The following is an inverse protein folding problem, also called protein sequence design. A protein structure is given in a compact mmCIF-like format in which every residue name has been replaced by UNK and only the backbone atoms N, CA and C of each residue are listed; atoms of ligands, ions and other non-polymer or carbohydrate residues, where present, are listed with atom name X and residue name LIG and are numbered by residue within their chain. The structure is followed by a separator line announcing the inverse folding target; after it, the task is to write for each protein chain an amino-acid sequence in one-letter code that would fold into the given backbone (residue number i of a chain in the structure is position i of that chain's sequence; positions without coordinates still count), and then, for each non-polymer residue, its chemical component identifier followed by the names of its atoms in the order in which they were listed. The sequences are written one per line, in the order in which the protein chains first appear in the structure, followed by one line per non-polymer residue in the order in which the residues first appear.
data_IF_548437079872
#
_entry.id   IF_548437079872
#
_cell.length_a   1.000
_cell.length_b   1.000
_cell.length_c   1.000
_cell.angle_alpha   90.00
_cell.angle_beta   90.00
_cell.angle_gamma   90.00
#
_symmetry.space_group_name_H-M   'P 1'
#
loop_
_entity.id
_entity.type
_entity.pdbx_description
1 polymer ?
#
# COMPACT_ATOMS: atom_id res chain seq x y z
N UNK A 1 8.85 27.12 17.88
CA UNK A 1 9.29 26.88 16.82
C UNK A 1 7.38 26.47 16.62
N UNK A 2 6.65 26.37 15.47
CA UNK A 2 5.20 26.52 15.83
C UNK A 2 5.36 24.64 15.15
N UNK A 3 4.67 23.96 16.34
CA UNK A 3 4.46 22.23 15.79
C UNK A 3 4.01 22.29 14.22
N UNK A 4 4.67 21.84 13.61
CA UNK A 4 4.34 22.04 11.88
C UNK A 4 2.68 20.33 11.86
N UNK A 5 2.98 19.73 13.02
CA UNK A 5 1.91 18.48 13.17
C UNK A 5 0.99 18.74 13.70
N UNK A 6 0.70 19.67 14.36
CA UNK A 6 -0.65 20.03 14.24
C UNK A 6 -1.28 21.64 13.83
N UNK A 7 -1.00 21.76 13.00
CA UNK A 7 -1.39 22.92 11.92
C UNK A 7 -2.17 22.16 11.55
N UNK A 8 -3.83 22.60 11.25
CA UNK A 8 -5.13 22.20 10.67
C UNK A 8 -5.30 22.65 9.86
N UNK A 9 -4.52 24.20 9.08
CA UNK A 9 -4.29 24.79 7.52
C UNK A 9 -3.66 23.65 7.01
N UNK A 10 -2.60 23.35 7.64
CA UNK A 10 -1.49 21.97 6.59
C UNK A 10 -2.81 21.24 6.01
N UNK A 11 -2.48 21.71 4.32
CA UNK A 11 -3.64 20.59 3.67
C UNK A 11 -2.98 18.73 3.79
N UNK A 12 -1.75 18.71 4.50
CA UNK A 12 -1.51 17.02 4.80
C UNK A 12 -1.64 16.37 6.22
N UNK A 13 -2.62 17.77 7.28
CA UNK A 13 -2.93 17.88 8.63
C UNK A 13 -3.75 16.10 8.68
N UNK A 14 -3.20 15.39 9.49
CA UNK A 14 -3.83 14.02 10.03
C UNK A 14 -4.36 14.71 11.33
N UNK A 15 -5.73 14.11 11.70
CA UNK A 15 -6.49 14.39 13.46
C UNK A 15 -5.58 13.35 13.66
N UNK A 16 -4.34 12.79 14.37
CA UNK A 16 -3.83 11.83 14.90
C UNK A 16 -4.75 11.66 16.31
N UNK A 17 -4.77 12.47 17.15
CA UNK A 17 -5.38 12.25 18.08
C UNK A 17 -7.52 11.77 18.22
N UNK A 18 -7.88 12.27 16.85
CA UNK A 18 -9.15 11.90 16.84
C UNK A 18 -9.54 10.25 16.12
N UNK A 19 -7.91 9.59 15.59
CA UNK A 19 -8.12 8.28 15.22
C UNK A 19 -7.61 7.70 16.27
N UNK A 20 -7.13 8.13 17.64
CA UNK A 20 -6.93 7.26 18.49
C UNK A 20 -7.71 7.13 19.25
N UNK A 21 -8.60 8.02 19.30
CA UNK A 21 -9.85 8.06 19.79
C UNK A 21 -11.09 7.29 19.86
N UNK A 22 -10.88 7.25 18.08
CA UNK A 22 -11.78 6.04 17.23
C UNK A 22 -11.56 4.37 17.52
N UNK A 23 -10.20 4.17 17.90
CA UNK A 23 -9.73 3.36 18.16
C UNK A 23 -10.07 3.04 19.43
N UNK A 24 -10.20 3.60 20.18
CA UNK A 24 -10.40 3.56 21.93
C UNK A 24 -11.92 3.10 22.28
N UNK A 25 -12.54 3.77 21.24
CA UNK A 25 -14.01 3.30 21.27
C UNK A 25 -14.64 2.11 20.83
N UNK A 26 -13.90 1.29 19.70
CA UNK A 26 -14.25 0.30 19.24
C UNK A 26 -13.34 -0.49 19.92
N UNK A 27 -12.27 -0.80 20.49
CA UNK A 27 -12.07 -1.25 21.52
C UNK A 27 -13.21 -1.38 22.97
N UNK A 28 -13.51 0.36 23.87
CA UNK A 28 -14.81 -0.26 24.74
C UNK A 28 -15.62 -1.01 24.03
N UNK A 29 -16.20 -1.19 22.97
CA UNK A 29 -17.02 -1.73 22.64
C UNK A 29 -17.37 -3.28 21.94
N UNK A 30 -15.31 -3.64 22.25
CA UNK A 30 -15.26 -5.33 22.16
C UNK A 30 -14.42 -5.61 24.12
N UNK A 31 -14.72 -4.98 24.42
CA UNK A 31 -13.87 -4.89 26.33
C UNK A 31 -12.73 -5.51 26.01
N UNK A 32 -11.87 -4.67 25.50
CA UNK A 32 -10.37 -4.56 25.29
C UNK A 32 -9.70 -3.30 26.29
N UNK A 33 -9.16 -3.96 27.04
CA UNK A 33 -7.98 -2.52 27.97
C UNK A 33 -7.05 -2.03 27.22
N UNK A 34 -6.37 -2.61 26.32
CA UNK A 34 -5.20 -2.02 25.74
C UNK A 34 -4.83 -2.77 24.33
N UNK A 35 -4.43 -1.92 23.10
CA UNK A 35 -4.10 -2.57 22.24
C UNK A 35 -2.61 -2.56 21.73
N UNK A 36 -2.34 -3.61 21.52
CA UNK A 36 -0.81 -3.77 20.95
C UNK A 36 -0.69 -4.29 19.40
N UNK A 37 -0.52 -2.94 18.75
CA UNK A 37 -0.21 -2.96 17.47
C UNK A 37 1.38 -3.18 16.90
N UNK A 38 1.46 -3.83 15.56
CA UNK A 38 2.65 -4.73 15.73
C UNK A 38 2.81 -4.88 14.07
N UNK A 39 1.77 -4.32 13.20
CA UNK A 39 2.34 -4.25 11.86
C UNK A 39 2.48 -2.73 11.68
N UNK A 40 3.58 -2.48 10.78
CA UNK A 40 4.05 -2.02 9.79
C UNK A 40 2.80 -0.30 9.10
N UNK A 41 1.51 -0.77 8.92
CA UNK A 41 0.38 -0.39 8.86
C UNK A 41 -0.21 0.12 10.19
N UNK A 42 -0.17 -0.39 10.93
CA UNK A 42 -0.59 0.07 12.63
C UNK A 42 0.47 1.35 12.94
N UNK A 43 1.80 0.80 12.88
CA UNK A 43 2.40 1.95 13.66
C UNK A 43 2.29 3.13 13.05
N UNK A 44 2.88 2.99 11.02
CA UNK A 44 2.72 4.84 10.16
C UNK A 44 1.18 4.91 10.68
N UNK A 45 0.07 4.29 10.28
CA UNK A 45 -1.23 5.26 10.63
C UNK A 45 -1.49 5.74 12.34
N UNK A 46 -0.97 5.53 13.32
CA UNK A 46 -1.03 5.63 14.39
C UNK A 46 0.27 6.79 14.99
N UNK A 47 0.68 6.65 14.24
CA UNK A 47 2.48 7.75 14.75
C UNK A 47 3.00 8.33 13.84
N UNK A 48 2.30 8.47 12.59
CA UNK A 48 3.21 9.19 11.78
C UNK A 48 4.80 8.78 11.27
N UNK A 49 5.26 7.79 11.94
CA UNK A 49 6.77 7.53 11.86
C UNK A 49 6.56 6.12 11.06
N UNK A 50 7.56 6.05 10.29
CA UNK A 50 8.21 4.76 9.95
C UNK A 50 9.00 3.97 10.76
N UNK A 51 8.39 2.70 11.29
CA UNK A 51 9.55 2.37 12.43
C UNK A 51 9.95 0.78 11.08
N UNK A 52 11.30 0.89 10.86
CA UNK A 52 12.00 -0.10 10.14
C UNK A 52 12.62 -1.17 10.67
N UNK A 53 12.35 -1.01 12.21
CA UNK A 53 12.97 -2.47 13.29
C UNK A 53 11.28 -2.88 13.72
N UNK A 54 11.49 -4.23 13.88
CA UNK A 54 10.67 -4.75 15.20
C UNK A 54 9.90 -3.62 15.89
N UNK A 55 8.76 -3.13 15.78
CA UNK A 55 8.60 -2.05 16.63
C UNK A 55 7.21 -2.44 16.88
N UNK A 56 6.53 -1.95 18.49
CA UNK A 56 5.22 -2.04 18.52
C UNK A 56 4.26 -0.79 19.23
N UNK A 57 3.43 -0.73 19.02
CA UNK A 57 2.53 0.14 19.67
C UNK A 57 1.60 0.49 20.52
N UNK A 58 1.61 0.39 21.83
CA UNK A 58 0.42 0.18 23.00
C UNK A 58 -0.60 1.06 22.98
N UNK A 59 -1.56 1.14 22.97
CA UNK A 59 -2.65 2.12 22.64
C UNK A 59 -3.45 1.48 24.19
N UNK A 60 -3.40 2.45 25.68
CA UNK A 60 -4.40 2.29 26.12
C UNK A 60 -6.04 2.74 25.83
N UNK A 61 -6.69 2.14 26.43
CA UNK A 61 -8.48 2.59 26.88
C UNK A 61 -8.71 4.06 26.63
N UNK A 62 -7.49 4.72 27.86
CA UNK A 62 -7.74 6.13 27.96
C UNK A 62 -6.02 6.48 27.94
N UNK A 63 -6.15 7.97 27.44
CA UNK A 63 -4.39 8.42 26.88
C UNK A 63 -3.91 7.93 25.98
N UNK A 64 -2.99 8.40 25.69
CA UNK A 64 -2.31 8.61 24.64
C UNK A 64 -1.32 7.50 24.41
N UNK A 65 -1.25 6.65 22.69
CA UNK A 65 -0.51 5.35 22.32
C UNK A 65 1.36 5.21 22.94
N UNK A 66 1.51 4.86 23.08
CA UNK A 66 3.56 4.57 23.41
C UNK A 66 3.56 3.86 22.41
N UNK A 67 4.88 4.20 21.66
CA UNK A 67 5.79 3.51 20.56
C UNK A 67 7.16 2.67 21.79
N UNK A 68 6.99 1.29 21.37
CA UNK A 68 8.37 0.53 21.82
C UNK A 68 9.09 0.46 20.13
N UNK A 69 10.13 0.22 19.84
CA UNK A 69 11.20 0.84 19.39
C UNK A 69 12.46 0.30 19.57
N UNK A 70 13.51 -0.15 18.69
CA UNK A 70 15.06 -0.69 18.71
C UNK A 70 15.68 1.02 19.03
N UNK A 71 16.43 0.88 20.20
CA UNK A 71 16.45 1.73 20.91
C UNK A 71 17.25 3.01 20.27
N UNK A 72 18.64 2.06 18.96
CA UNK A 72 19.08 3.16 18.08
C UNK A 72 18.10 4.06 17.18
N UNK A 73 16.82 4.55 17.11
CA UNK A 73 15.63 4.29 16.35
C UNK A 73 15.12 5.48 16.82
N UNK A 74 15.17 5.22 18.45
CA UNK A 74 13.64 5.96 19.32
C UNK A 74 14.09 7.20 18.91
N UNK A 75 14.90 7.73 19.05
CA UNK A 75 14.87 9.54 18.84
C UNK A 75 14.57 10.06 17.71
N UNK A 76 15.15 9.40 16.32
CA UNK A 76 14.40 9.63 15.65
C UNK A 76 12.60 9.12 15.03
N UNK A 77 12.31 8.51 15.45
CA UNK A 77 10.92 8.70 15.92
C UNK A 77 10.29 9.06 16.00
N UNK A 78 10.52 9.81 17.48
CA UNK A 78 9.85 11.16 18.52
C UNK A 78 10.11 12.41 17.69
N UNK A 79 11.04 12.91 16.96
CA UNK A 79 10.94 13.65 16.00
C UNK A 79 10.38 13.54 15.03
N UNK A 80 9.96 12.61 13.54
CA UNK A 80 8.94 12.21 12.75
C UNK A 80 7.72 12.12 13.39
N UNK A 81 7.43 11.72 14.49
CA UNK A 81 6.38 11.45 15.28
C UNK A 81 5.14 12.33 15.68
N UNK A 82 4.02 12.73 15.44
CA UNK A 82 3.14 13.45 16.10
C UNK A 82 3.44 13.22 17.97
N UNK A 83 3.85 12.09 18.07
CA UNK A 83 4.33 12.10 19.52
C UNK A 83 5.59 12.47 20.40
N UNK A 84 5.40 12.78 21.12
CA UNK A 84 6.18 13.15 22.16
C UNK A 84 7.68 12.18 22.72
N UNK A 85 9.07 12.42 22.98
CA UNK A 85 10.00 11.83 23.03
C UNK A 85 9.32 10.49 24.47
N UNK A 86 8.84 10.98 25.30
CA UNK A 86 8.00 10.33 26.76
C UNK A 86 7.20 9.22 26.15
N UNK A 87 6.44 9.54 24.78
CA UNK A 87 5.81 8.66 24.79
C UNK A 87 6.48 7.53 22.98
N UNK A 88 7.72 7.50 23.04
CA UNK A 88 8.39 6.62 22.28
C UNK A 88 9.86 6.75 22.70
N UNK A 89 9.52 4.79 23.13
CA UNK A 89 10.13 4.05 24.50
C UNK A 89 11.32 3.30 23.63
N UNK A 90 12.34 3.29 23.86
CA UNK A 90 13.93 2.72 22.78
C UNK A 90 13.64 0.98 24.02
N UNK A 91 13.86 -0.25 23.11
CA UNK A 91 14.37 -1.64 23.88
C UNK A 91 15.46 -1.73 23.24
N UNK A 92 16.28 -2.84 24.12
CA UNK A 92 17.91 -3.42 23.01
C UNK A 92 17.22 -5.55 24.07
N UNK A 93 18.14 -5.84 22.62
CA UNK A 93 17.90 -7.32 22.57
C UNK A 93 18.86 -7.93 23.90
N UNK A 94 19.68 -6.95 24.96
CA UNK A 94 19.88 -7.80 25.93
C UNK A 94 19.64 -6.73 27.46
N UNK A 95 20.16 -8.04 28.58
CA UNK A 95 20.25 -7.54 29.54
C UNK A 95 18.55 -7.35 30.41
N UNK A 96 17.68 -8.17 29.97
CA UNK A 96 16.09 -7.77 30.13
C UNK A 96 15.38 -6.51 29.67
N UNK A 97 16.05 -5.72 28.51
CA UNK A 97 15.55 -4.55 27.81
C UNK A 97 14.88 -5.49 26.72
N UNK A 98 14.61 -6.61 26.40
CA UNK A 98 14.15 -6.44 25.26
C UNK A 98 12.72 -6.24 25.20
N UNK A 99 12.41 -6.37 23.86
CA UNK A 99 10.60 -6.03 23.90
C UNK A 99 9.67 -6.84 24.56
N UNK A 100 9.59 -7.58 24.95
CA UNK A 100 8.52 -8.60 25.47
C UNK A 100 8.72 -8.12 26.58
N UNK A 101 9.91 -7.81 27.49
CA UNK A 101 9.94 -7.52 29.00
C UNK A 101 9.16 -6.32 29.01
N UNK A 102 9.77 -5.30 28.29
CA UNK A 102 9.73 -3.78 28.38
C UNK A 102 7.95 -3.27 28.37
N UNK A 103 7.15 -4.06 26.97
CA UNK A 103 5.72 -3.76 26.88
C UNK A 103 5.17 -4.72 27.95
N UNK A 104 5.29 -5.52 28.39
CA UNK A 104 4.65 -6.01 29.37
C UNK A 104 4.63 -5.63 30.88
N UNK A 105 5.79 -4.61 31.05
CA UNK A 105 6.15 -4.43 32.40
C UNK A 105 4.97 -3.28 31.83
N UNK A 106 5.02 -2.49 31.16
CA UNK A 106 4.47 -1.39 30.63
C UNK A 106 3.07 -1.32 30.75
N UNK A 107 2.18 -2.43 30.38
CA UNK A 107 0.93 -2.83 30.24
C UNK A 107 0.68 -2.88 31.98
N UNK A 108 1.26 -3.88 32.48
CA UNK A 108 1.22 -4.35 34.08
C UNK A 108 1.46 -3.13 34.75
N UNK A 109 2.62 -2.18 35.16
CA UNK A 109 2.81 -1.01 36.09
C UNK A 109 2.63 -0.07 35.96
N UNK A 110 2.57 0.53 34.52
CA UNK A 110 2.28 1.89 33.66
C UNK A 110 0.66 1.68 33.85
N UNK A 111 0.65 0.84 33.19
CA UNK A 111 -0.89 1.24 32.71
C UNK A 111 -2.18 0.49 33.55
N UNK A 112 -1.41 -0.49 34.66
CA UNK A 112 -2.26 -1.01 35.88
C UNK A 112 -3.29 -2.22 35.70
N UNK A 113 -2.66 -2.74 34.13
CA UNK A 113 -3.81 -3.78 33.69
C UNK A 113 -2.93 -4.96 33.97
N UNK A 114 -3.31 -5.64 35.49
CA UNK A 114 -2.97 -6.96 35.34
C UNK A 114 -3.47 -8.18 35.19
N UNK A 115 -4.97 -7.87 34.90
CA UNK A 115 -5.96 -8.75 34.64
C UNK A 115 -7.03 -8.08 33.36
N UNK A 116 -7.21 -8.53 32.38
CA UNK A 116 -8.18 -7.79 31.06
C UNK A 116 -7.79 -8.83 29.91
N UNK A 117 -8.20 -7.88 28.48
CA UNK A 117 -8.13 -8.41 27.59
C UNK A 117 -7.43 -7.51 26.59
N UNK A 118 -6.05 -7.73 25.91
CA UNK A 118 -5.42 -7.21 25.47
C UNK A 118 -5.59 -7.66 23.69
N UNK A 119 -5.93 -6.45 23.43
CA UNK A 119 -6.39 -6.72 21.72
C UNK A 119 -5.25 -6.92 20.61
N UNK A 120 -4.19 -7.69 20.21
CA UNK A 120 -3.57 -7.91 19.53
C UNK A 120 -3.49 -8.34 17.75
N UNK A 121 -2.36 -8.23 17.29
CA UNK A 121 -2.58 -8.87 15.64
C UNK A 121 -2.22 -9.78 14.86
N UNK A 122 -2.89 -10.64 14.93
CA UNK A 122 -2.82 -12.01 14.89
C UNK A 122 -3.13 -12.54 13.55
N UNK A 123 -3.96 -11.54 12.52
CA UNK A 123 -4.11 -11.58 11.01
C UNK A 123 -3.32 -12.26 10.15
N UNK A 124 -4.15 -13.08 9.15
CA UNK A 124 -3.08 -13.63 7.64
C UNK A 124 -2.37 -12.18 7.51
N UNK A 125 -1.41 -12.45 6.59
CA UNK A 125 -0.58 -11.86 5.39
C UNK A 125 -0.61 -11.78 4.43
N UNK A 126 -0.59 -11.76 3.04
CA UNK A 126 -0.24 -11.87 1.99
C UNK A 126 0.83 -11.39 1.56
N UNK A 127 1.32 -10.58 3.00
CA UNK A 127 3.44 -10.44 2.14
C UNK A 127 3.99 -10.03 3.62
N UNK A 128 4.93 -10.84 3.36
CA UNK A 128 6.06 -11.17 4.65
C UNK A 128 6.35 -9.84 5.80
N UNK A 129 6.61 -8.66 5.23
CA UNK A 129 6.75 -7.27 5.94
C UNK A 129 5.31 -7.27 6.53
N UNK A 130 4.50 -7.13 6.64
CA UNK A 130 3.54 -6.73 7.18
C UNK A 130 3.26 -6.78 8.82
N UNK A 131 3.69 -7.80 9.50
CA UNK A 131 4.26 -7.46 11.13
C UNK A 131 3.31 -7.92 12.29
N UNK A 132 2.48 -8.90 11.24
CA UNK A 132 1.79 -9.50 12.03
C UNK A 132 2.49 -10.08 13.71
N UNK A 133 1.80 -10.29 14.54
CA UNK A 133 2.31 -11.00 15.58
C UNK A 133 2.92 -12.18 15.77
N UNK A 134 3.95 -12.53 15.66
CA UNK A 134 4.65 -14.07 15.48
C UNK A 134 3.74 -15.01 16.55
N UNK A 135 4.40 -16.23 16.23
CA UNK A 135 3.67 -17.15 17.17
C UNK A 135 4.34 -17.32 18.51
N UNK A 136 6.01 -16.97 17.85
CA UNK A 136 7.07 -17.10 19.16
C UNK A 136 6.44 -15.42 19.74
N UNK A 137 6.18 -14.46 19.60
CA UNK A 137 6.24 -13.79 20.16
C UNK A 137 4.34 -13.43 21.14
N UNK A 138 3.85 -13.99 20.49
CA UNK A 138 2.39 -14.25 20.94
C UNK A 138 2.46 -15.09 22.70
N UNK A 139 3.15 -16.62 22.36
CA UNK A 139 3.20 -17.10 23.29
C UNK A 139 4.45 -16.22 24.63
N UNK A 140 5.15 -15.45 24.20
CA UNK A 140 6.20 -14.93 25.18
C UNK A 140 5.36 -14.02 25.79
N UNK A 141 4.47 -13.34 24.75
CA UNK A 141 3.46 -12.25 25.68
C UNK A 141 2.55 -12.87 26.83
N UNK A 142 1.81 -13.89 25.72
CA UNK A 142 0.80 -14.56 26.85
C UNK A 142 1.44 -15.12 28.46
N UNK A 143 3.01 -15.48 28.64
CA UNK A 143 3.53 -16.16 29.26
C UNK A 143 4.06 -14.85 30.51
N UNK A 144 4.49 -13.43 29.78
CA UNK A 144 4.58 -12.59 30.38
C UNK A 144 3.34 -11.48 31.24
N UNK A 145 1.90 -11.99 30.44
CA UNK A 145 0.63 -11.43 31.15
C UNK A 145 0.10 -12.66 31.10
N UNK A 146 0.56 -13.26 32.54
CA UNK A 146 -0.59 -14.24 33.16
C UNK A 146 -1.86 -13.97 33.34
N UNK A 147 -2.39 -12.84 33.83
CA UNK A 147 -3.76 -12.35 34.04
C UNK A 147 -4.78 -12.08 32.66
N UNK A 148 -3.98 -11.69 31.52
CA UNK A 148 -4.49 -11.36 30.77
C UNK A 148 -4.71 -12.37 29.35
N UNK A 149 -6.06 -11.77 28.87
CA UNK A 149 -6.43 -12.65 27.55
C UNK A 149 -6.18 -12.12 26.27
N UNK A 150 -4.93 -12.50 25.42
CA UNK A 150 -4.63 -12.23 24.08
C UNK A 150 -5.59 -12.61 23.13
N UNK A 151 -6.54 -11.68 22.41
CA UNK A 151 -7.31 -11.51 21.48
C UNK A 151 -7.18 -10.97 20.62
N UNK A 152 -7.60 -10.98 18.92
CA UNK A 152 -7.77 -11.05 17.40
C UNK A 152 -8.16 -9.78 17.61
N UNK A 153 -7.67 -8.68 17.09
CA UNK A 153 -7.95 -7.32 17.27
C UNK A 153 -7.69 -6.23 16.10
N UNK A 154 -6.85 -6.92 14.70
CA UNK A 154 -6.46 -6.66 13.60
C UNK A 154 -7.80 -6.30 13.07
N UNK A 155 -8.89 -6.47 12.73
CA UNK A 155 -9.83 -5.73 12.19
C UNK A 155 -10.46 -4.33 12.74
N UNK A 156 -9.38 -3.58 13.85
CA UNK A 156 -9.96 -2.46 14.11
C UNK A 156 -9.41 -1.38 12.93
N UNK A 157 -8.42 -1.51 12.86
CA UNK A 157 -7.20 -0.64 12.60
C UNK A 157 -7.77 -0.58 10.97
N UNK A 158 -7.78 -2.47 10.12
CA UNK A 158 -8.26 -2.07 9.17
C UNK A 158 -9.38 -1.69 8.85
N UNK A 159 -10.64 -1.72 9.90
CA UNK A 159 -12.00 -0.81 9.60
C UNK A 159 -11.91 0.36 9.50
N UNK A 160 -11.22 0.94 10.37
CA UNK A 160 -10.82 2.76 11.15
C UNK A 160 -9.90 3.40 9.23
N UNK A 161 -8.92 2.04 8.58
CA UNK A 161 -7.88 3.01 7.50
C UNK A 161 -8.88 2.91 6.59
N UNK A 162 -10.02 2.06 6.28
CA UNK A 162 -10.78 1.54 4.66
C UNK A 162 -11.12 3.07 4.00
N UNK A 163 -11.59 4.21 5.26
CA UNK A 163 -11.89 5.33 4.61
C UNK A 163 -11.13 5.93 5.19
N UNK A 164 -9.86 6.91 3.49
CA UNK A 164 -9.38 7.96 4.26
C UNK A 164 -9.72 9.19 4.50
N UNK A 165 -9.24 9.89 5.28
CA UNK A 165 -9.33 11.79 6.13
C UNK A 165 -8.87 12.07 5.09
N UNK A 166 -8.88 13.64 4.85
CA UNK A 166 -8.95 14.54 3.89
C UNK A 166 -7.09 14.50 3.68
N UNK A 167 -6.36 14.47 4.91
CA UNK A 167 -4.80 14.72 5.03
C UNK A 167 -4.29 13.47 4.37
N UNK A 168 -4.51 12.37 4.74
CA UNK A 168 -4.40 11.04 3.77
C UNK A 168 -4.80 11.10 1.84
N UNK A 169 -5.42 11.49 2.14
CA UNK A 169 -6.07 11.31 0.95
C UNK A 169 -5.18 12.67 -0.13
N UNK A 170 -4.97 13.79 0.42
CA UNK A 170 -4.18 14.81 0.09
C UNK A 170 -2.29 14.73 -0.40
N UNK A 171 -1.90 13.48 0.80
CA UNK A 171 -0.69 12.69 1.07
C UNK A 171 -0.54 11.86 -0.49
N UNK A 172 -1.48 11.37 -0.75
CA UNK A 172 -1.93 10.28 -1.64
C UNK A 172 -1.70 10.99 -2.96
N UNK A 173 -2.45 12.04 -3.56
CA UNK A 173 -2.64 13.25 -4.45
C UNK A 173 -1.29 13.91 -4.67
N UNK A 174 -0.81 14.04 -3.91
CA UNK A 174 0.98 14.34 -3.91
C UNK A 174 1.83 13.33 -4.15
N UNK A 175 1.55 12.10 -3.60
CA UNK A 175 2.72 11.13 -3.97
C UNK A 175 2.25 10.23 -5.69
N UNK A 176 0.94 10.18 -6.11
CA UNK A 176 1.19 10.49 -7.56
C UNK A 176 1.45 11.38 -8.38
N UNK A 177 1.38 12.67 -7.94
CA UNK A 177 1.88 13.74 -8.79
C UNK A 177 3.37 13.20 -8.87
N UNK A 178 4.18 13.20 -7.86
CA UNK A 178 5.55 12.43 -7.82
C UNK A 178 5.95 11.35 -9.13
N UNK A 179 4.71 10.35 -9.00
CA UNK A 179 5.09 9.30 -9.98
C UNK A 179 4.53 9.98 -11.36
N UNK A 180 3.88 10.95 -11.26
CA UNK A 180 4.00 11.55 -12.63
C UNK A 180 5.45 12.04 -13.32
N UNK A 181 5.75 12.58 -12.64
CA UNK A 181 7.13 13.38 -12.68
C UNK A 181 7.51 12.14 -13.33
N UNK A 182 8.30 11.09 -12.30
CA UNK A 182 8.61 9.71 -12.99
C UNK A 182 8.56 9.07 -14.17
N UNK A 183 6.91 9.48 -14.45
CA UNK A 183 6.42 8.86 -15.97
C UNK A 183 7.20 9.64 -16.93
N UNK A 184 6.73 11.30 -16.94
CA UNK A 184 7.44 12.13 -17.81
C UNK A 184 8.95 12.16 -18.20
N UNK A 185 9.64 11.80 -16.86
CA UNK A 185 11.03 11.31 -17.28
C UNK A 185 11.73 10.54 -17.90
N UNK A 186 10.77 9.07 -17.54
CA UNK A 186 10.95 8.12 -18.34
C UNK A 186 10.86 8.43 -20.08
N UNK A 187 9.80 8.88 -19.93
CA UNK A 187 8.93 9.36 -21.47
C UNK A 187 10.29 9.81 -22.25
N UNK A 188 10.52 10.80 -21.60
CA UNK A 188 11.60 11.74 -22.24
C UNK A 188 12.45 11.43 -22.89
N UNK A 189 12.85 10.64 -21.68
CA UNK A 189 14.42 9.51 -22.24
C UNK A 189 13.86 8.57 -23.20
N UNK A 190 13.19 7.66 -23.14
CA UNK A 190 13.37 6.96 -24.41
C UNK A 190 12.62 7.06 -25.52
N UNK A 191 12.27 8.39 -25.63
CA UNK A 191 11.25 9.02 -26.98
C UNK A 191 12.77 9.20 -27.92
N UNK A 192 12.81 9.33 -29.15
CA UNK A 192 12.92 9.87 -30.09
C UNK A 192 14.57 9.32 -30.70
N UNK A 193 14.54 7.70 -30.44
CA UNK A 193 15.71 6.97 -30.13
C UNK A 193 16.64 6.33 -28.95
N UNK A 194 16.06 7.64 -27.61
CA UNK A 194 16.82 6.90 -26.08
C UNK A 194 16.65 6.06 -26.00
N UNK A 195 15.37 5.12 -26.00
CA UNK A 195 15.96 3.84 -25.97
C UNK A 195 17.13 3.06 -26.25
N UNK A 196 17.86 3.36 -27.12
CA UNK A 196 18.63 1.91 -27.62
C UNK A 196 19.80 2.30 -26.93
N UNK A 197 19.98 0.83 -26.57
CA UNK A 197 21.14 0.66 -25.84
C UNK A 197 20.93 0.73 -23.97
N UNK A 198 19.59 1.40 -23.62
CA UNK A 198 19.22 1.14 -22.38
C UNK A 198 18.72 -0.03 -21.66
N UNK A 199 19.25 -0.21 -20.68
CA UNK A 199 18.36 -1.75 -19.83
C UNK A 199 17.06 -1.30 -19.15
N UNK A 200 16.43 -1.80 -18.59
CA UNK A 200 15.18 -1.80 -17.58
C UNK A 200 16.47 -1.36 -16.48
N UNK A 201 17.06 -1.07 -15.84
CA UNK A 201 17.57 -0.80 -14.87
C UNK A 201 18.28 0.82 -14.87
N UNK A 202 18.56 1.09 -15.92
CA UNK A 202 18.48 2.31 -16.20
C UNK A 202 17.00 3.28 -16.43
N UNK A 203 16.23 2.79 -17.03
CA UNK A 203 15.00 3.47 -17.08
C UNK A 203 14.95 3.32 -15.48
N UNK A 204 14.47 2.40 -14.78
CA UNK A 204 14.23 2.40 -13.07
C UNK A 204 14.97 3.51 -12.65
N UNK A 205 16.19 3.80 -12.81
CA UNK A 205 17.36 4.90 -12.50
C UNK A 205 16.76 6.39 -12.94
N UNK A 206 16.48 6.61 -13.69
CA UNK A 206 15.72 7.63 -14.41
C UNK A 206 14.49 7.87 -13.87
N UNK A 207 13.53 6.93 -13.77
CA UNK A 207 12.21 7.36 -12.95
C UNK A 207 12.64 7.53 -11.44
N UNK A 208 13.14 7.03 -10.61
CA UNK A 208 13.77 7.04 -9.28
C UNK A 208 14.46 8.71 -9.18
N UNK A 209 15.28 8.79 -9.99
CA UNK A 209 16.16 10.33 -9.97
C UNK A 209 15.14 11.37 -10.27
N UNK A 210 14.14 11.46 -10.78
CA UNK A 210 13.28 12.37 -11.31
C UNK A 210 11.62 12.42 -10.20
N UNK A 211 11.51 11.40 -9.36
CA UNK A 211 10.78 11.39 -8.02
C UNK A 211 11.61 11.92 -7.31
N UNK A 212 12.74 11.17 -6.94
CA UNK A 212 13.46 12.36 -5.90
C UNK A 212 13.17 13.40 -5.98
N UNK A 213 13.77 14.48 -7.33
CA UNK A 213 13.88 15.84 -7.12
C UNK A 213 12.68 15.77 -7.35
N UNK A 214 11.62 15.65 -7.22
CA UNK A 214 10.16 15.74 -7.37
C UNK A 214 9.63 16.01 -6.06
N UNK A 215 10.00 15.61 -5.18
CA UNK A 215 9.93 14.99 -3.40
C UNK A 215 9.54 13.74 -2.37
N UNK A 216 10.29 12.81 -3.42
CA UNK A 216 9.97 11.47 -3.37
C UNK A 216 10.46 11.29 -1.93
N UNK A 217 10.01 11.12 -0.62
CA UNK A 217 11.22 10.07 0.25
C UNK A 217 11.95 9.29 0.41
N UNK A 218 10.97 8.28 -0.33
CA UNK A 218 11.36 6.95 -0.42
C UNK A 218 11.49 6.40 -1.64
N UNK A 219 12.14 5.60 -2.69
CA UNK A 219 12.05 4.86 -3.76
C UNK A 219 11.53 3.61 -3.79
N UNK A 220 10.80 2.96 -2.54
CA UNK A 220 10.68 1.57 -2.44
C UNK A 220 9.35 1.95 -1.19
N UNK A 221 8.24 1.01 -1.89
CA UNK A 221 7.11 0.77 -1.22
C UNK A 221 7.41 -0.60 -0.09
N UNK A 222 6.57 -0.75 0.68
CA UNK A 222 6.53 -2.19 1.52
C UNK A 222 6.59 -2.94 0.45
N UNK A 223 5.70 -2.82 -0.54
CA UNK A 223 4.94 -3.76 -1.73
C UNK A 223 5.83 -4.32 -2.04
N UNK A 224 6.33 -2.98 -3.43
CA UNK A 224 7.46 -3.59 -4.51
C UNK A 224 8.09 -2.27 -4.88
N UNK A 225 9.07 -2.36 -5.77
CA UNK A 225 9.92 -0.76 -5.98
C UNK A 225 9.72 -0.72 -7.47
N UNK A 226 10.40 0.11 -7.71
CA UNK A 226 10.22 0.72 -9.00
C UNK A 226 10.37 -0.61 -10.40
N UNK A 227 9.50 -1.44 -10.63
CA UNK A 227 9.33 -2.67 -11.49
C UNK A 227 9.48 -2.13 -13.19
N UNK A 228 10.13 -2.67 -14.02
CA UNK A 228 10.23 -2.15 -15.59
C UNK A 228 10.40 -3.73 -16.14
N UNK A 229 9.76 -4.10 -16.60
CA UNK A 229 9.75 -5.48 -17.76
C UNK A 229 9.26 -4.92 -19.21
N UNK A 230 10.44 -5.61 -19.84
CA UNK A 230 10.37 -5.42 -21.38
C UNK A 230 10.28 -6.86 -22.21
N UNK A 231 9.66 -6.57 -23.49
CA UNK A 231 9.37 -8.06 -23.98
C UNK A 231 9.05 -8.98 -23.82
N UNK A 232 9.19 -10.22 -23.38
CA UNK A 232 9.13 -11.56 -22.86
C UNK A 232 8.34 -11.16 -21.25
N UNK A 233 9.32 -10.09 -20.71
CA UNK A 233 9.36 -10.59 -19.18
C UNK A 233 7.47 -9.78 -18.65
N UNK A 234 7.33 -8.70 -19.66
CA UNK A 234 5.62 -8.31 -20.06
C UNK A 234 4.62 -9.47 -19.69
N UNK A 235 5.01 -10.55 -20.38
CA UNK A 235 3.89 -11.56 -20.37
C UNK A 235 4.34 -12.37 -19.08
N UNK A 236 5.07 -12.18 -18.20
CA UNK A 236 4.98 -12.55 -16.91
C UNK A 236 3.87 -12.19 -16.27
N UNK A 237 2.75 -12.44 -16.16
CA UNK A 237 1.56 -12.23 -15.01
C UNK A 237 1.60 -9.91 -15.26
N UNK A 238 1.77 -10.00 -16.56
CA UNK A 238 1.12 -8.41 -16.94
C UNK A 238 3.00 -7.61 -16.15
N UNK A 239 3.94 -8.75 -16.17
CA UNK A 239 5.07 -7.82 -15.27
C UNK A 239 5.05 -7.59 -13.81
N UNK A 240 3.98 -7.79 -13.11
CA UNK A 240 3.45 -7.41 -12.34
C UNK A 240 4.97 -8.59 -10.89
N UNK A 241 5.22 -7.25 -9.89
CA UNK A 241 6.36 -7.91 -9.14
C UNK A 241 7.60 -8.20 -10.01
N UNK A 242 8.09 -7.60 -11.29
CA UNK A 242 9.07 -7.80 -11.50
C UNK A 242 10.44 -6.46 -11.73
N UNK A 243 11.22 -7.04 -11.06
CA UNK A 243 12.34 -6.10 -10.79
C UNK A 243 13.40 -6.02 -12.31
N UNK A 244 13.25 -4.68 -12.42
CA UNK A 244 14.35 -4.35 -13.81
C UNK A 244 16.04 -4.98 -13.20
N UNK A 245 15.79 -5.36 -14.85
CA UNK A 245 17.00 -6.01 -14.71
C UNK A 245 18.40 -5.57 -15.86
N UNK A 246 19.72 -6.01 -15.94
CA UNK A 246 20.10 -5.64 -17.15
C UNK A 246 19.70 -6.22 -18.68
N UNK A 247 18.51 -6.15 -18.82
CA UNK A 247 18.21 -6.78 -20.37
C UNK A 247 18.07 -5.47 -20.95
N UNK A 248 18.52 -5.16 -21.87
CA UNK A 248 18.16 -3.93 -22.94
C UNK A 248 16.68 -4.11 -23.72
N UNK A 249 16.49 -2.95 -24.04
CA UNK A 249 15.42 -2.69 -24.71
C UNK A 249 15.26 -2.81 -26.02
N UNK A 250 14.53 -3.56 -26.44
CA UNK A 250 14.58 -4.03 -28.07
C UNK A 250 13.34 -3.37 -28.86
N UNK A 251 13.79 -3.32 -30.19
CA UNK A 251 12.37 -3.10 -31.19
C UNK A 251 11.44 -3.85 -31.15
N UNK A 252 9.60 -3.41 -31.38
CA UNK A 252 8.99 -4.35 -31.47
C UNK A 252 8.48 -4.64 -30.20
N UNK A 253 9.31 -4.44 -29.04
CA UNK A 253 8.36 -4.99 -27.98
C UNK A 253 7.62 -4.00 -26.84
N UNK A 254 6.70 -5.00 -26.11
CA UNK A 254 6.58 -3.82 -25.01
C UNK A 254 7.12 -3.29 -23.95
N UNK A 255 6.95 -2.24 -23.64
CA UNK A 255 7.40 -1.94 -22.16
C UNK A 255 6.99 -1.76 -21.31
N UNK A 256 6.55 -2.31 -20.29
CA UNK A 256 5.68 -1.98 -18.86
C UNK A 256 6.87 -0.69 -17.96
N UNK A 257 6.12 -0.25 -17.32
CA UNK A 257 7.07 0.80 -16.60
C UNK A 257 5.85 0.81 -15.26
N UNK A 258 6.39 0.10 -14.42
CA UNK A 258 5.57 0.33 -12.93
C UNK A 258 6.17 0.94 -11.69
N UNK A 259 5.98 2.76 -11.55
CA UNK A 259 6.83 3.12 -10.34
C UNK A 259 5.79 3.33 -8.97
N UNK A 260 6.73 3.76 -7.90
CA UNK A 260 6.33 4.24 -6.75
C UNK A 260 6.98 5.62 -6.40
N UNK A 261 6.49 5.96 -5.97
CA UNK A 261 6.88 7.04 -4.73
C UNK A 261 5.85 7.06 -3.47
N UNK A 262 6.69 7.88 -2.67
CA UNK A 262 6.46 8.59 -1.08
C UNK A 262 6.56 9.77 -0.61
N UNK A 263 5.58 10.13 -0.28
CA UNK A 263 5.52 11.36 0.11
C UNK A 263 4.36 11.64 1.66
N UNK A 264 5.29 11.88 2.58
CA UNK A 264 4.49 11.82 4.36
C UNK A 264 4.16 10.70 4.35
N UNK A 265 4.97 8.96 4.37
CA UNK A 265 4.31 7.91 4.09
C UNK A 265 2.89 7.77 3.43
N UNK A 266 2.61 8.52 2.48
CA UNK A 266 1.65 8.34 1.48
C UNK A 266 2.38 7.72 0.46
N UNK A 267 1.09 6.73 -0.12
CA UNK A 267 2.43 6.07 -1.31
C UNK A 267 1.52 6.49 -2.74
N UNK A 268 2.44 6.76 -3.65
CA UNK A 268 1.90 7.10 -5.72
C UNK A 268 2.57 5.53 -5.96
N UNK A 269 1.51 4.98 -7.01
CA UNK A 269 1.69 3.65 -7.11
C UNK A 269 1.13 4.29 -8.95
N UNK A 270 1.88 3.82 -10.02
CA UNK A 270 1.31 4.05 -11.27
C UNK A 270 2.05 3.05 -12.11
N UNK A 271 1.17 2.63 -12.94
CA UNK A 271 1.84 2.05 -14.07
C UNK A 271 1.36 2.27 -15.48
N UNK A 272 2.23 2.53 -16.23
CA UNK A 272 2.41 2.79 -17.61
C UNK A 272 3.08 1.92 -18.96
N UNK A 273 2.79 1.94 -19.70
CA UNK A 273 2.88 0.48 -21.01
C UNK A 273 3.40 1.54 -22.10
N UNK A 274 4.56 1.21 -23.10
CA UNK A 274 4.83 1.85 -24.28
C UNK A 274 5.13 0.41 -25.14
N UNK A 275 4.70 0.85 -26.37
CA UNK A 275 5.58 -0.04 -27.53
C UNK A 275 6.93 0.75 -27.58
N UNK A 276 7.93 -0.01 -28.14
CA UNK A 276 9.12 0.21 -28.63
C UNK A 276 8.79 0.29 -29.82
N UNK A 277 9.74 0.88 -30.96
CA UNK A 277 8.70 1.15 -32.23
C UNK A 277 7.53 0.76 -32.29
N UNK A 278 7.03 0.69 -34.07
CA UNK A 278 5.66 0.24 -34.18
C UNK A 278 5.31 -1.04 -33.93
N UNK A 279 3.91 -1.57 -33.23
CA UNK A 279 3.48 -2.78 -32.59
C UNK A 279 2.61 -3.07 -34.06
N UNK A 280 2.78 -4.32 -33.99
CA UNK A 280 2.07 -4.93 -34.79
C UNK A 280 0.40 -5.29 -34.64
N UNK A 281 -0.34 -5.71 -35.89
CA UNK A 281 -1.90 -5.15 -35.71
C UNK A 281 -2.22 -6.62 -34.73
N UNK A 282 -1.73 -7.60 -34.04
CA UNK A 282 -1.79 -8.56 -33.00
C UNK A 282 -1.67 -8.01 -32.15
N UNK A 283 -0.39 -7.18 -31.35
CA UNK A 283 0.04 -6.16 -30.66
C UNK A 283 -1.10 -5.64 -29.91
N UNK A 284 -1.67 -4.48 -31.34
CA UNK A 284 -2.69 -3.72 -31.39
C UNK A 284 -3.58 -4.37 -30.61
N UNK A 285 -4.32 -5.34 -30.98
CA UNK A 285 -5.38 -5.91 -31.00
C UNK A 285 -5.15 -6.16 -28.91
N UNK A 286 -4.32 -6.76 -28.76
CA UNK A 286 -4.06 -6.88 -26.97
C UNK A 286 -3.83 -5.63 -26.25
N UNK A 287 -3.42 -4.86 -27.10
CA UNK A 287 -3.22 -3.20 -26.32
C UNK A 287 -4.51 -2.77 -26.37
N UNK A 288 -5.25 -2.39 -27.06
CA UNK A 288 -6.39 -1.77 -27.02
C UNK A 288 -7.51 -2.49 -26.48
N UNK A 289 -7.72 -4.05 -26.24
CA UNK A 289 -8.59 -4.89 -24.87
C UNK A 289 -8.48 -4.43 -23.80
N UNK A 290 -6.86 -4.48 -23.70
CA UNK A 290 -6.82 -4.19 -22.12
C UNK A 290 -6.79 -2.83 -21.60
N UNK A 291 -7.42 -2.34 -22.53
CA UNK A 291 -7.18 -0.69 -22.35
C UNK A 291 -8.86 -0.09 -22.22
N UNK A 292 -9.52 -0.85 -23.30
CA UNK A 292 -10.90 -0.68 -23.24
C UNK A 292 -11.80 -1.83 -22.12
N UNK A 293 -10.55 -2.77 -21.57
CA UNK A 293 -11.08 -3.01 -20.33
C UNK A 293 -10.55 -2.15 -19.06
N UNK A 294 -9.60 -1.52 -18.89
CA UNK A 294 -9.02 -0.72 -17.99
C UNK A 294 -10.14 0.25 -17.83
N UNK A 295 -10.74 1.00 -18.99
CA UNK A 295 -11.56 2.39 -19.07
C UNK A 295 -12.95 1.47 -18.37
N UNK A 296 -13.64 0.21 -18.75
CA UNK A 296 -14.51 -0.01 -18.64
C UNK A 296 -14.97 0.11 -16.85
N UNK A 297 -13.79 -0.90 -16.18
CA UNK A 297 -13.48 -0.69 -15.11
C UNK A 297 -13.70 0.24 -13.75
N UNK A 298 -12.92 1.84 -14.47
CA UNK A 298 -12.54 2.40 -13.98
C UNK A 298 -13.82 3.11 -14.30
N UNK A 299 -15.27 3.35 -14.89
CA UNK A 299 -16.22 3.73 -15.35
C UNK A 299 -17.52 3.41 -14.90
N UNK A 300 -16.92 1.83 -14.23
CA UNK A 300 -18.35 0.57 -13.13
C UNK A 300 -17.70 1.44 -12.01
N UNK A 301 -16.58 1.76 -11.47
CA UNK A 301 -16.77 1.82 -9.93
C UNK A 301 -17.08 2.75 -9.30
N UNK A 302 -18.01 2.85 -8.25
CA UNK A 302 -18.85 3.98 -7.91
C UNK A 302 -19.24 3.48 -5.95
N UNK A 303 -19.90 3.66 -5.35
CA UNK A 303 -20.03 3.52 -4.19
C UNK A 303 -21.27 2.75 -3.95
N UNK A 304 -21.51 1.51 -3.89
CA UNK A 304 -22.90 0.85 -3.65
C UNK A 304 -22.83 -0.56 -4.48
N UNK A 305 -21.65 -0.68 -5.55
CA UNK A 305 -21.38 -1.65 -6.08
C UNK A 305 -20.11 -2.95 -4.75
N UNK A 306 -20.37 -3.79 -5.97
CA UNK A 306 -19.38 -4.89 -4.86
C UNK A 306 -18.28 -5.46 -6.06
N UNK A 307 -17.27 -5.79 -5.20
CA UNK A 307 -15.61 -6.38 -6.25
C UNK A 307 -16.40 -7.19 -6.80
N UNK A 308 -17.07 -8.28 -6.60
CA UNK A 308 -17.66 -9.47 -7.16
C UNK A 308 -18.30 -9.03 -8.50
N UNK A 309 -19.29 -7.85 -8.18
CA UNK A 309 -20.35 -7.20 -9.14
C UNK A 309 -19.25 -7.08 -10.59
N UNK A 310 -18.27 -6.30 -10.11
CA UNK A 310 -17.68 -5.76 -10.94
C UNK A 310 -16.32 -6.65 -11.73
N UNK A 311 -16.05 -7.59 -10.82
CA UNK A 311 -15.28 -8.95 -11.65
C UNK A 311 -16.60 -9.72 -12.85
N UNK A 312 -17.30 -10.06 -12.09
CA UNK A 312 -18.42 -10.79 -13.43
C UNK A 312 -18.65 -9.71 -14.19
N UNK A 313 -18.64 -8.57 -14.38
CA UNK A 313 -18.91 -7.24 -15.69
C UNK A 313 -17.68 -7.83 -16.38
N UNK A 314 -16.25 -7.99 -15.87
CA UNK A 314 -15.00 -7.50 -16.51
C UNK A 314 -15.03 -8.92 -16.98
N UNK A 315 -15.47 -10.02 -16.59
CA UNK A 315 -15.09 -10.95 -17.21
C UNK A 315 -16.44 -11.78 -18.49
N UNK A 316 -17.32 -11.14 -18.00
CA UNK A 316 -18.26 -11.10 -19.09
C UNK A 316 -17.42 -10.08 -20.31
N UNK A 317 -17.37 -9.31 -20.16
CA UNK A 317 -16.18 -8.23 -21.34
C UNK A 317 -15.28 -9.17 -22.40
N UNK A 318 -15.01 -9.56 -21.03
CA UNK A 318 -13.52 -9.99 -21.83
C UNK A 318 -13.60 -11.54 -22.76
N UNK A 319 -14.63 -12.44 -22.24
CA UNK A 319 -15.48 -13.76 -22.67
C UNK A 319 -15.99 -13.28 -24.05
N UNK A 320 -16.59 -11.75 -24.16
CA UNK A 320 -17.21 -11.26 -25.36
C UNK A 320 -16.55 -10.92 -26.37
N UNK A 321 -15.58 -10.83 -26.05
CA UNK A 321 -14.20 -10.10 -27.12
C UNK A 321 -13.08 -11.27 -27.19
N UNK A 322 -13.12 -12.31 -26.70
CA UNK A 322 -12.03 -13.79 -26.55
C UNK A 322 -10.49 -13.33 -25.98
N UNK A 323 -10.68 -12.91 -25.27
CA UNK A 323 -9.42 -12.47 -24.47
C UNK A 323 -9.40 -12.74 -22.66
N UNK A 324 -10.58 -13.63 -22.36
CA UNK A 324 -10.83 -13.66 -20.92
C UNK A 324 -9.61 -14.68 -20.38
N UNK A 325 -8.93 -15.46 -20.99
CA UNK A 325 -7.79 -16.46 -20.79
C UNK A 325 -6.61 -15.27 -20.73
N UNK A 326 -6.48 -14.02 -21.18
CA UNK A 326 -5.04 -13.29 -20.89
C UNK A 326 -5.49 -12.33 -19.58
N UNK A 327 -6.29 -12.44 -18.94
CA UNK A 327 -6.92 -11.57 -17.89
C UNK A 327 -6.10 -12.42 -16.19
N UNK A 328 -5.40 -11.64 -15.87
CA UNK A 328 -4.83 -12.11 -15.16
C UNK A 328 -5.64 -12.43 -13.58
N UNK A 329 -5.93 -13.11 -12.34
CA UNK A 329 -6.66 -13.07 -11.65
C UNK A 329 -6.51 -11.58 -10.81
N UNK A 330 -7.37 -11.09 -10.48
CA UNK A 330 -7.36 -9.62 -9.48
C UNK A 330 -7.10 -8.28 -10.04
N UNK A 331 -7.30 -7.29 -9.31
CA UNK A 331 -7.88 -6.38 -10.51
C UNK A 331 -7.70 -4.95 -9.74
N UNK A 332 -7.89 -5.49 -8.27
CA UNK A 332 -7.60 -4.30 -7.35
C UNK A 332 -6.61 -4.79 -5.65
N UNK A 333 -6.50 -3.76 -5.44
CA UNK A 333 -6.28 -3.79 -3.73
C UNK A 333 -6.43 -2.71 -2.78
N UNK A 334 -6.25 -2.64 -2.15
CA UNK A 334 -6.27 -1.53 -1.28
C UNK A 334 -4.38 -0.73 -0.82
N UNK A 335 -4.53 0.67 -0.26
CA UNK A 335 -3.47 1.17 -0.40
C UNK A 335 -3.72 2.37 0.84
N UNK A 336 -2.41 1.77 2.06
CA UNK A 336 -2.37 2.48 2.94
C UNK A 336 -0.96 3.90 2.89
N UNK A 337 -0.61 4.15 4.36
CA UNK A 337 1.12 4.57 4.28
C UNK A 337 1.39 3.57 4.32
N UNK A 338 2.67 3.50 3.85
CA UNK A 338 4.12 3.03 3.26
C UNK A 338 3.83 1.92 2.89
N UNK A 339 2.40 1.24 2.36
CA UNK A 339 2.76 0.49 0.88
C UNK A 339 1.08 0.01 0.90
N UNK A 340 0.74 -1.31 0.28
CA UNK A 340 -0.55 -1.81 0.28
C UNK A 340 -1.35 -2.06 1.29
N UNK A 341 -2.52 -2.14 1.24
CA UNK A 341 -3.55 -2.68 2.36
C UNK A 341 -4.43 -3.83 1.66
N UNK A 342 -3.59 -5.19 2.21
CA UNK A 342 -4.96 -5.84 2.10
C UNK A 342 -6.00 -5.93 2.80
N UNK A 343 -7.45 -6.02 2.55
CA UNK A 343 -8.42 -5.66 3.02
C UNK A 343 -8.86 -7.78 3.67
N UNK A 344 -7.82 -7.70 4.70
CA UNK A 344 -7.91 -8.61 5.73
C UNK A 344 -8.69 -8.36 6.62
N UNK A 345 -9.09 -8.90 7.30
CA UNK A 345 -10.64 -9.23 8.50
C UNK A 345 -11.80 -7.88 7.93
N UNK A 346 -12.06 -7.47 7.01
CA UNK A 346 -13.15 -7.40 6.50
C UNK A 346 -14.15 -8.17 6.43
N UNK A 347 -13.90 -9.76 6.29
CA UNK A 347 -14.38 -10.64 6.47
C UNK A 347 -14.31 -11.70 6.60
N UNK A 348 -14.68 -13.03 7.38
CA UNK A 348 -13.99 -14.39 7.76
C UNK A 348 -13.41 -15.24 6.62
N UNK A 349 -12.50 -14.88 5.92
CA UNK A 349 -11.97 -15.77 5.21
C UNK A 349 -10.44 -15.21 4.63
N UNK A 350 -9.21 -16.27 4.09
CA UNK A 350 -8.21 -15.91 3.54
C UNK A 350 -8.20 -15.73 2.08
N UNK A 351 -8.93 -15.11 1.47
CA UNK A 351 -9.22 -15.13 -0.28
C UNK A 351 -7.94 -13.73 0.08
N UNK A 352 -7.15 -13.77 -0.71
CA UNK A 352 -6.53 -12.61 -1.43
C UNK A 352 -7.07 -11.39 -2.08
N UNK A 353 -7.68 -11.53 -3.10
CA UNK A 353 -8.30 -10.44 -4.32
C UNK A 353 -9.82 -9.76 -3.68
N UNK A 354 -10.49 -10.82 -3.45
CA UNK A 354 -12.27 -10.60 -3.16
C UNK A 354 -12.25 -11.13 -1.81
N UNK A 355 -12.09 -10.73 -0.87
CA UNK A 355 -11.89 -11.20 0.22
C UNK A 355 -13.07 -11.24 0.99
N UNK A 356 -14.19 -10.39 0.60
CA UNK A 356 -15.22 -10.32 0.96
C UNK A 356 -16.44 -9.89 0.06
N UNK A 357 -16.93 -11.07 -0.65
CA UNK A 357 -18.18 -11.28 -1.15
C UNK A 357 -19.31 -10.54 -1.00
N UNK A 358 -19.49 -9.83 -0.05
CA UNK A 358 -20.48 -8.93 0.92
C UNK A 358 -19.85 -7.48 1.08
N UNK A 359 -18.45 -7.40 0.67
CA UNK A 359 -17.89 -5.96 0.43
C UNK A 359 -18.77 -5.16 -0.73
N UNK A 360 -19.34 -3.75 -0.19
CA UNK A 360 -19.99 -2.69 -1.08
C UNK A 360 -19.09 -1.46 -1.12
N UNK A 361 -18.60 -0.49 -2.15
CA UNK A 361 -17.64 0.25 -1.62
C UNK A 361 -18.48 1.12 -1.42
N UNK A 362 -17.54 1.96 -0.61
CA UNK A 362 -17.92 3.43 0.21
C UNK A 362 -17.92 4.52 -0.47
N UNK A 363 -18.12 5.46 -0.33
CA UNK A 363 -17.60 6.86 -0.67
C UNK A 363 -16.44 7.14 0.08
N UNK A 364 -15.48 7.55 -0.37
CA UNK A 364 -13.85 8.04 0.15
C UNK A 364 -13.28 6.71 0.31
N UNK A 365 -13.82 5.96 0.26
CA UNK A 365 -12.74 4.41 -0.22
C UNK A 365 -10.98 4.57 -1.18
N UNK A 366 -10.26 4.11 -0.50
CA UNK A 366 -8.82 4.59 -1.62
C UNK A 366 -8.25 3.44 -1.61
N UNK A 367 -8.21 3.10 -2.91
CA UNK A 367 -8.18 1.85 -3.66
C UNK A 367 -6.98 1.64 -4.44
N UNK A 368 -6.23 1.08 -5.19
CA UNK A 368 -5.65 0.55 -6.32
C UNK A 368 -6.55 -0.23 -7.02
N UNK A 369 -6.77 0.32 -8.21
CA UNK A 369 -7.02 -0.19 -9.34
C UNK A 369 -5.98 -0.70 -9.92
N UNK A 370 -5.81 -2.31 -9.86
CA UNK A 370 -4.36 -2.76 -10.22
C UNK A 370 -4.37 -4.01 -11.28
N UNK A 371 -4.83 -3.78 -12.25
CA UNK A 371 -4.97 -4.56 -13.89
C UNK A 371 -4.33 -5.38 -14.39
N UNK A 372 -3.70 -6.76 -14.81
CA UNK A 372 -2.88 -7.17 -15.38
C UNK A 372 -3.26 -7.60 -16.43
N UNK A 373 -2.53 -7.87 -17.77
CA UNK A 373 -2.99 -8.41 -18.78
C UNK A 373 -1.56 -9.76 -19.60
N UNK A 374 -1.79 -10.32 -19.31
CA UNK A 374 -0.59 -11.57 -20.13
C UNK A 374 -1.17 -12.42 -21.19
N UNK A 375 -0.20 -12.45 -22.12
CA UNK A 375 -0.44 -13.27 -23.26
C UNK A 375 1.03 -14.05 -23.36
N UNK A 376 1.74 -14.67 -22.51
CA UNK A 376 3.23 -15.11 -22.47
C UNK A 376 3.50 -15.64 -23.93
N UNK A 377 2.69 -16.66 -24.82
CA UNK A 377 2.81 -16.99 -25.51
C UNK A 377 3.33 -16.61 -26.58
N UNK A 378 2.53 -14.75 -27.10
CA UNK A 378 2.58 -14.08 -27.48
C UNK A 378 4.12 -12.57 -26.99
N UNK A 379 4.58 -13.05 -25.75
CA UNK A 379 5.25 -11.97 -25.07
C UNK A 379 5.19 -10.98 -24.71
N UNK A 380 3.89 -10.68 -24.81
CA UNK A 380 2.82 -9.89 -24.11
C UNK A 380 2.25 -9.64 -23.09
N UNK A 381 2.39 -8.27 -22.45
CA UNK A 381 1.84 -7.97 -21.18
C UNK A 381 1.58 -6.68 -20.82
N UNK A 382 0.51 -6.09 -20.18
CA UNK A 382 0.27 -4.60 -20.04
C UNK A 382 -0.23 -4.82 -18.21
N UNK A 383 0.22 -3.87 -17.36
CA UNK A 383 -0.49 -3.64 -16.52
C UNK A 383 -0.91 -2.35 -16.47
N UNK A 384 -1.71 -2.27 -15.16
CA UNK A 384 -2.12 -0.45 -15.42
C UNK A 384 -2.57 -0.71 -13.69
N UNK A 385 -2.03 0.32 -12.64
CA UNK A 385 -2.12 1.16 -11.56
C UNK A 385 -2.15 2.07 -11.51
N UNK A 386 -3.47 2.78 -10.71
CA UNK A 386 -3.47 3.63 -10.43
C UNK A 386 -4.40 3.79 -9.15
N UNK A 387 -3.78 4.47 -7.96
CA UNK A 387 -4.94 4.61 -6.63
C UNK A 387 -6.24 5.34 -7.24
N UNK A 388 -7.67 5.23 -6.90
CA UNK A 388 -8.35 5.47 -7.09
C UNK A 388 -9.70 5.88 -5.78
N UNK A 389 -10.02 7.13 -5.72
CA UNK A 389 -11.26 7.18 -4.22
C UNK A 389 -12.51 7.31 -5.38
N UNK A 390 -13.09 6.56 -4.61
CA UNK A 390 -14.41 5.78 -4.90
C UNK A 390 -15.26 7.12 -4.33
N UNK A 391 -15.97 7.40 -5.35
CA UNK A 391 -17.16 8.35 -5.16
C UNK A 391 -18.45 7.74 -4.91
N UNK A 392 -19.70 8.76 -4.79
CA UNK A 392 -20.95 8.28 -5.24
C UNK A 392 -21.63 7.78 -6.36
N UNK A 393 -20.57 8.55 -7.34
CA UNK A 393 -21.34 8.36 -8.68
C UNK A 393 -20.00 7.60 -9.46
N UNK A 394 -18.91 7.61 -9.16
CA UNK A 394 -17.59 7.01 -10.33
C UNK A 394 -16.38 6.91 -9.09
N UNK A 395 -15.24 6.78 -9.60
CA UNK A 395 -14.24 6.72 -8.83
C UNK A 395 -12.90 8.23 -9.74
N UNK A 396 -12.56 8.99 -8.93
CA UNK A 396 -11.48 9.56 -9.05
C UNK A 396 -9.91 9.05 -9.43
N UNK A 397 -9.30 8.91 -10.34
CA UNK A 397 -7.92 8.21 -10.17
C UNK A 397 -6.95 9.46 -9.89
N UNK A 398 -6.26 9.11 -9.06
CA UNK A 398 -4.73 10.51 -8.80
C UNK A 398 -3.60 10.68 -9.37
N UNK A 399 -3.28 9.57 -9.80
CA UNK A 399 -2.68 9.80 -11.00
C UNK A 399 -2.82 10.72 -12.16
N UNK A 400 -2.31 11.52 -13.05
CA UNK A 400 -3.13 12.64 -14.16
C UNK A 400 -2.66 11.85 -15.40
N UNK A 401 -1.38 10.86 -15.38
CA UNK A 401 -0.61 10.57 -16.23
C UNK A 401 -1.98 9.54 -17.45
N UNK A 402 -1.65 9.97 -18.47
CA UNK A 402 -2.36 9.52 -19.80
C UNK A 402 -2.54 8.11 -19.59
N UNK A 403 -4.12 7.60 -19.78
CA UNK A 403 -4.24 5.68 -20.44
C UNK A 403 -3.89 5.70 -21.87
N UNK A 404 -2.97 5.19 -22.26
CA UNK A 404 -2.85 4.55 -23.38
C UNK A 404 -1.78 3.63 -23.41
N UNK A 405 -1.67 3.56 -24.65
CA UNK A 405 -0.21 2.82 -24.98
C UNK A 405 0.79 3.08 -25.69
N UNK A 406 1.59 4.05 -25.62
CA UNK A 406 2.45 4.63 -26.48
C UNK A 406 3.16 4.31 -27.23
N UNK A 407 3.46 4.38 -28.74
CA UNK A 407 4.46 3.93 -29.75
C UNK A 407 5.71 4.88 -29.91
N UNK A 408 6.73 4.62 -29.18
CA UNK A 408 8.02 5.21 -29.23
C UNK A 408 9.03 4.92 -30.31
N UNK A 409 9.70 5.82 -30.79
CA UNK A 409 10.18 5.56 -31.95
C UNK A 409 11.40 6.44 -32.06
#
# INVERSE_FOLDING_TARGET
MVDKRTDERDPFYIDYPGRISSIQRLMAEQDIDAYLGSRLRTLSWTTDAFCPWRSFVVIPLDGLPTVFTFVIDAARIADDSWLDEDHVLGYAPMGGMDQISIISDFIRETLGIKRGRIGVENGMSNYLPEGNLTHYEYEQFKAALPGCELVDAHHIIDRLSLIKDQGTINRFREASRIVDEGHKAVKSAIENGGWKDMTETEIAGIAALAMRRAGSEWEWSFTGGNEIASGYRTGLAGGACTPATRRKIQEGEPLMVDIHAMFKLGLGDHSHNYFIGTPTDRQRWHANNFLDMVRLVLSTYRAGITPVGLAEEMMAFAEERGFAENMVPGFEHGIGMMGDEWRIGLGDGPIPFWTNPEHVYQEGELIICAMQYACPDENIGFRYENPIIITKEGCEPLSKFPLDIEEIH
#
